data_IF_651949481835
#
_entry.id   IF_651949481835
#
_cell.length_a   1.000
_cell.length_b   1.000
_cell.length_c   1.000
_cell.angle_alpha   90.00
_cell.angle_beta   90.00
_cell.angle_gamma   90.00
#
_symmetry.space_group_name_H-M   'P 1'
#
loop_
_entity.id
_entity.type
_entity.pdbx_description
1 polymer ?
#
# COMPACT_ATOMS: atom_id res chain seq x y z
N UNK A 1 65.32 24.24 -11.93
CA UNK A 1 63.85 23.93 -11.96
C UNK A 1 62.82 24.54 -10.99
N UNK A 2 62.43 25.89 -11.48
CA UNK A 2 61.70 27.38 -10.66
C UNK A 2 60.25 26.60 -10.15
N UNK A 3 59.79 26.69 -9.13
CA UNK A 3 58.26 26.52 -8.71
C UNK A 3 57.23 26.80 -9.67
N UNK A 4 57.25 27.10 -10.53
CA UNK A 4 56.68 27.69 -11.44
C UNK A 4 56.06 26.75 -12.33
N UNK A 5 56.94 25.90 -12.38
CA UNK A 5 56.80 24.51 -13.82
C UNK A 5 56.09 23.28 -13.24
N UNK A 6 55.82 23.23 -12.54
CA UNK A 6 55.03 22.34 -11.12
C UNK A 6 53.70 22.51 -11.37
N UNK A 7 53.37 23.32 -11.36
CA UNK A 7 51.67 24.52 -11.43
C UNK A 7 51.13 23.48 -12.33
N UNK A 8 51.70 23.59 -14.26
CA UNK A 8 50.50 23.21 -15.34
C UNK A 8 50.87 21.44 -14.92
N UNK A 9 51.50 20.94 -14.37
CA UNK A 9 51.30 19.53 -14.54
C UNK A 9 50.61 19.25 -13.11
N UNK A 10 50.83 19.38 -12.52
CA UNK A 10 49.73 19.26 -10.81
C UNK A 10 48.54 19.73 -11.39
N UNK A 11 48.01 20.73 -12.05
CA UNK A 11 47.02 20.95 -12.62
C UNK A 11 46.36 20.03 -14.06
N UNK A 12 47.51 19.23 -14.96
CA UNK A 12 47.05 18.42 -15.42
C UNK A 12 46.28 16.78 -14.98
N UNK A 13 47.39 16.84 -13.92
CA UNK A 13 47.38 15.43 -13.46
C UNK A 13 45.87 15.69 -12.45
N UNK A 14 45.94 16.41 -11.95
CA UNK A 14 44.35 16.55 -11.02
C UNK A 14 43.37 16.82 -12.56
N UNK A 15 43.45 17.16 -13.20
CA UNK A 15 42.19 17.48 -14.01
C UNK A 15 41.09 16.39 -14.57
N UNK A 16 41.76 16.18 -14.93
CA UNK A 16 40.60 14.65 -15.62
C UNK A 16 40.65 13.36 -15.51
N UNK A 17 41.54 12.37 -14.52
CA UNK A 17 41.24 11.10 -14.19
C UNK A 17 40.72 11.00 -12.68
N UNK A 18 41.12 11.84 -11.60
CA UNK A 18 40.21 12.02 -10.14
C UNK A 18 39.10 12.85 -10.28
N UNK A 19 39.18 13.68 -11.39
CA UNK A 19 37.74 14.54 -11.51
C UNK A 19 36.59 13.60 -12.00
N UNK A 20 36.80 12.91 -12.84
CA UNK A 20 36.09 12.10 -13.54
C UNK A 20 35.71 11.05 -12.27
N UNK A 21 36.47 10.31 -11.97
CA UNK A 21 36.49 9.36 -10.67
C UNK A 21 35.36 9.70 -9.76
N UNK A 22 35.63 11.13 -9.61
CA UNK A 22 35.00 11.61 -8.23
C UNK A 22 33.50 11.58 -8.85
N UNK A 23 33.29 12.16 -9.86
CA UNK A 23 31.84 12.64 -10.65
C UNK A 23 31.29 11.25 -10.82
N UNK A 24 31.97 10.27 -11.03
CA UNK A 24 31.38 8.84 -11.02
C UNK A 24 30.56 8.52 -10.10
N UNK A 25 31.74 8.42 -9.19
CA UNK A 25 31.33 8.10 -7.16
C UNK A 25 29.92 8.89 -7.03
N UNK A 26 30.13 10.06 -7.16
CA UNK A 26 28.89 11.41 -7.09
C UNK A 26 27.61 10.99 -7.49
N UNK A 27 28.10 10.25 -8.51
CA UNK A 27 26.42 9.95 -9.82
C UNK A 27 25.95 8.53 -8.82
N UNK A 28 26.62 7.99 -8.47
CA UNK A 28 26.72 6.66 -7.98
C UNK A 28 26.08 6.88 -6.89
N UNK A 29 26.35 7.59 -5.61
CA UNK A 29 25.83 7.61 -4.33
C UNK A 29 24.65 8.56 -4.58
N UNK A 30 24.66 9.53 -5.90
CA UNK A 30 23.17 10.17 -5.49
C UNK A 30 21.96 8.97 -6.24
N UNK A 31 22.77 8.07 -7.30
CA UNK A 31 21.11 7.13 -7.86
C UNK A 31 21.27 5.99 -5.96
N UNK A 32 22.31 5.46 -5.34
CA UNK A 32 21.68 4.79 -3.90
C UNK A 32 21.11 5.80 -2.93
N UNK A 33 21.18 6.79 -3.29
CA UNK A 33 20.14 7.99 -2.55
C UNK A 33 18.99 7.92 -2.50
N UNK A 34 18.84 7.99 -4.12
CA UNK A 34 17.49 7.85 -4.63
C UNK A 34 16.72 6.53 -4.72
N UNK A 35 17.30 5.73 -4.60
CA UNK A 35 16.76 4.42 -4.39
C UNK A 35 16.26 3.98 -3.15
N UNK A 36 17.20 4.64 -2.40
CA UNK A 36 17.12 4.18 -0.67
C UNK A 36 15.83 5.22 -0.18
N UNK A 37 15.67 6.39 -0.92
CA UNK A 37 14.72 7.43 -0.52
C UNK A 37 13.12 6.87 -1.20
N UNK A 38 13.04 6.43 -2.08
CA UNK A 38 11.88 5.62 -3.01
C UNK A 38 11.58 4.21 -2.35
N UNK A 39 12.34 3.32 -1.71
CA UNK A 39 11.91 2.57 -0.72
C UNK A 39 11.42 2.56 0.51
N UNK A 40 12.20 3.76 0.79
CA UNK A 40 11.80 4.59 2.32
C UNK A 40 10.27 4.87 1.88
N UNK A 41 10.08 5.62 0.77
CA UNK A 41 8.57 6.57 1.04
C UNK A 41 7.57 5.14 -0.12
N UNK A 42 8.00 3.60 -0.13
CA UNK A 42 7.27 2.79 -0.85
C UNK A 42 6.10 2.40 0.52
N UNK A 43 4.78 2.44 -0.07
CA UNK A 43 3.58 2.11 0.79
C UNK A 43 3.10 0.74 0.05
N UNK A 44 3.34 -0.70 1.39
CA UNK A 44 2.92 -2.04 0.74
C UNK A 44 2.08 -2.58 1.77
N UNK A 45 0.83 -2.56 0.96
CA UNK A 45 -0.50 -3.27 1.63
C UNK A 45 -0.04 -5.11 1.30
N UNK A 46 -0.16 -6.01 2.43
CA UNK A 46 0.08 -7.57 2.40
C UNK A 46 -1.70 -7.98 3.07
N UNK A 47 -2.11 -9.22 2.17
CA UNK A 47 -3.05 -10.06 2.98
C UNK A 47 -2.31 -11.60 2.71
N UNK A 48 -2.25 -12.32 3.53
CA UNK A 48 -1.53 -13.17 3.75
C UNK A 48 -3.03 -14.22 3.91
N UNK A 49 -3.34 -15.45 3.35
CA UNK A 49 -3.59 -16.19 3.34
C UNK A 49 -3.36 -17.72 3.34
N UNK A 50 -3.79 -18.49 4.39
CA UNK A 50 -3.41 -19.88 4.22
C UNK A 50 -4.19 -20.89 3.72
N UNK A 51 -4.31 -21.87 2.55
CA UNK A 51 -5.10 -22.13 2.10
C UNK A 51 -5.63 -23.55 2.59
N UNK A 52 -6.93 -22.93 3.58
CA UNK A 52 -7.07 -24.09 4.35
C UNK A 52 -8.30 -25.03 3.52
N UNK A 53 -8.69 -24.47 2.52
CA UNK A 53 -9.54 -25.04 1.43
C UNK A 53 -9.11 -26.40 0.62
N UNK A 54 -8.38 -27.68 1.63
CA UNK A 54 -8.16 -28.42 1.07
C UNK A 54 -7.59 -29.11 0.37
N UNK A 55 -7.51 -28.29 -0.67
CA UNK A 55 -7.21 -29.24 -1.87
C UNK A 55 -5.30 -29.21 -2.04
N UNK A 56 -5.15 -30.26 -0.94
CA UNK A 56 -4.44 -30.82 -1.10
C UNK A 56 -4.16 -31.80 -2.38
N UNK A 57 -3.15 -31.22 -3.75
CA UNK A 57 -3.22 -31.94 -4.86
C UNK A 57 -2.12 -32.77 -4.57
N UNK A 58 -2.75 -34.13 -4.60
CA UNK A 58 -1.85 -35.38 -4.62
C UNK A 58 -0.64 -35.60 -5.79
N UNK A 59 -0.07 -34.69 -5.53
CA UNK A 59 1.69 -35.25 -6.77
C UNK A 59 1.36 -36.41 -7.24
N UNK A 60 1.21 -36.52 -8.65
CA UNK A 60 1.87 -37.72 -9.37
C UNK A 60 2.40 -38.89 -8.68
N UNK A 61 3.45 -38.28 -7.07
CA UNK A 61 4.44 -39.01 -6.67
C UNK A 61 4.13 -39.51 -5.70
N UNK A 62 2.64 -39.48 -5.25
CA UNK A 62 1.78 -39.99 -3.88
C UNK A 62 2.37 -39.17 -2.59
N UNK A 63 3.48 -38.57 -2.91
CA UNK A 63 3.67 -38.05 -1.88
C UNK A 63 2.82 -36.34 -1.27
N UNK A 64 3.04 -36.28 0.24
CA UNK A 64 2.02 -35.42 0.55
C UNK A 64 2.90 -34.07 0.60
N UNK A 65 3.19 -32.78 0.38
CA UNK A 65 3.61 -31.70 0.34
C UNK A 65 2.78 -30.79 1.54
N UNK A 66 3.36 -31.04 2.93
CA UNK A 66 3.13 -30.41 3.96
C UNK A 66 3.62 -28.94 3.99
N UNK A 67 3.78 -28.79 3.09
CA UNK A 67 3.56 -26.96 3.46
C UNK A 67 2.33 -26.46 2.55
N UNK A 68 1.36 -25.97 3.09
CA UNK A 68 0.32 -24.65 2.97
C UNK A 68 1.17 -23.72 1.48
N UNK A 69 0.57 -23.66 0.92
CA UNK A 69 0.72 -22.80 -0.53
C UNK A 69 0.37 -21.17 0.35
N UNK A 70 0.92 -20.70 1.23
CA UNK A 70 0.83 -19.07 1.46
C UNK A 70 0.58 -18.38 0.29
N UNK A 71 -0.44 -17.93 0.18
CA UNK A 71 -0.72 -17.02 -0.79
C UNK A 71 -0.64 -15.94 -0.32
N UNK A 72 0.27 -14.69 -0.85
CA UNK A 72 0.42 -13.17 -0.11
C UNK A 72 0.02 -12.29 -1.44
N UNK A 73 -1.07 -11.34 -1.25
CA UNK A 73 -1.60 -10.81 -2.37
C UNK A 73 -0.76 -9.36 -1.74
N UNK A 74 -0.30 -8.86 -2.29
CA UNK A 74 0.21 -7.57 -2.50
C UNK A 74 0.20 -6.32 -3.29
N UNK A 75 -0.18 -4.95 -2.76
CA UNK A 75 -0.30 -3.66 -3.34
C UNK A 75 0.59 -2.82 -3.00
N UNK A 76 1.06 -2.15 -4.02
CA UNK A 76 2.26 -0.99 -4.35
C UNK A 76 1.81 0.35 -4.28
N UNK A 77 2.12 1.39 -3.72
CA UNK A 77 1.85 2.54 -3.99
C UNK A 77 2.97 3.49 -3.70
N UNK A 78 3.19 5.02 -3.89
CA UNK A 78 4.26 5.22 -3.21
C UNK A 78 3.73 7.00 -2.47
N UNK A 79 4.16 6.99 -1.44
CA UNK A 79 3.96 7.87 -0.82
C UNK A 79 4.14 9.75 -1.11
N UNK A 80 5.11 9.25 -2.41
CA UNK A 80 5.27 11.00 -3.55
C UNK A 80 3.83 10.94 -4.11
N UNK A 81 2.96 10.22 -4.86
CA UNK A 81 2.19 10.25 -5.41
C UNK A 81 0.52 10.32 -4.48
N UNK A 82 0.73 10.81 -3.18
CA UNK A 82 -0.23 11.48 -2.56
C UNK A 82 -0.61 12.62 -2.01
N UNK A 83 -1.57 13.25 -1.86
CA UNK A 83 -2.18 14.32 -1.25
C UNK A 83 -2.59 14.73 -0.09
N UNK A 84 -2.48 15.88 0.46
CA UNK A 84 -3.21 16.34 1.39
C UNK A 84 -4.97 15.92 1.33
N UNK A 85 -5.61 15.47 2.93
CA UNK A 85 -6.89 15.28 2.88
C UNK A 85 -7.01 16.24 4.17
N UNK A 86 -8.56 15.88 4.57
CA UNK A 86 -9.16 16.21 5.59
C UNK A 86 -9.46 17.90 5.54
N UNK A 87 -10.65 18.19 6.53
CA UNK A 87 -10.60 19.81 6.37
C UNK A 87 -9.52 20.71 6.86
N UNK A 88 -8.10 20.43 8.05
CA UNK A 88 -7.01 21.36 8.14
C UNK A 88 -5.77 20.49 8.06
N UNK A 89 -6.09 19.57 6.52
CA UNK A 89 -4.73 18.89 6.12
C UNK A 89 -4.28 17.96 7.10
N UNK A 90 -4.62 17.55 7.64
CA UNK A 90 -4.27 16.77 8.58
C UNK A 90 -4.27 15.53 8.39
N UNK A 91 -4.36 15.14 7.24
CA UNK A 91 -4.36 13.71 6.54
C UNK A 91 -3.03 13.57 5.10
N UNK A 92 -2.47 12.83 5.34
CA UNK A 92 -1.94 12.12 4.02
C UNK A 92 -2.58 11.54 2.93
N UNK A 93 -3.12 10.92 2.08
CA UNK A 93 -4.17 9.99 1.55
C UNK A 93 -2.79 9.66 -0.45
N UNK A 94 -2.91 8.35 0.15
CA UNK A 94 -2.39 7.59 -1.48
C UNK A 94 -2.99 6.84 -1.95
N UNK A 95 -2.96 6.60 -3.32
CA UNK A 95 -4.07 6.24 -3.90
C UNK A 95 -3.06 4.82 -4.62
N UNK A 96 -4.31 4.04 -4.23
CA UNK A 96 -3.75 2.07 -4.19
C UNK A 96 -3.48 2.14 -6.30
N UNK A 97 -2.15 1.79 -6.70
CA UNK A 97 -1.95 1.35 -8.13
C UNK A 97 -2.13 -0.28 -7.76
N UNK A 98 -3.41 -0.52 -8.47
CA UNK A 98 -3.30 -1.89 -8.75
C UNK A 98 -2.65 -2.30 -9.91
N UNK A 99 -1.41 -3.17 -9.16
CA UNK A 99 -0.79 -4.17 -10.49
C UNK A 99 -1.42 -5.35 -10.41
N UNK A 100 -1.41 -4.72 -12.15
CA UNK A 100 -2.09 -6.51 -12.58
C UNK A 100 -0.85 -7.42 -12.05
N UNK A 101 -1.00 -8.91 -11.98
CA UNK A 101 -0.07 -9.48 -10.57
C UNK A 101 -0.05 -10.32 -12.45
N UNK A 102 1.56 -10.99 -12.16
CA UNK A 102 2.02 -11.43 -13.47
C UNK A 102 0.96 -12.55 -14.08
N UNK A 103 0.10 -13.55 -12.95
CA UNK A 103 -0.62 -14.27 -13.63
C UNK A 103 -1.87 -13.56 -14.20
N UNK A 104 -2.32 -13.64 -15.53
CA UNK A 104 -2.96 -12.71 -16.63
C UNK A 104 -4.72 -13.08 -15.95
N UNK A 105 -4.98 -13.99 -15.15
CA UNK A 105 -5.89 -14.44 -14.47
C UNK A 105 -6.55 -14.38 -12.78
N UNK A 106 -5.61 -13.90 -12.21
CA UNK A 106 -6.12 -13.43 -11.16
C UNK A 106 -6.36 -11.73 -11.17
N UNK A 107 -7.96 -11.51 -11.19
CA UNK A 107 -8.57 -10.43 -10.84
C UNK A 107 -8.02 -9.17 -9.50
N UNK A 108 -7.65 -8.24 -9.70
CA UNK A 108 -7.20 -7.47 -8.30
C UNK A 108 -8.42 -7.55 -6.73
N UNK A 109 -8.75 -8.82 -6.67
CA UNK A 109 -9.45 -8.57 -5.54
C UNK A 109 -8.62 -9.21 -4.57
N UNK A 110 -9.32 -9.06 -3.55
CA UNK A 110 -8.67 -9.91 -1.81
C UNK A 110 -10.17 -10.55 -1.91
N UNK A 111 -9.77 -11.79 -1.37
CA UNK A 111 -11.19 -12.56 -0.49
C UNK A 111 -10.98 -11.87 0.31
N UNK A 112 -12.73 -11.33 1.22
CA UNK A 112 -13.03 -10.75 1.83
C UNK A 112 -12.71 -11.17 2.87
N UNK A 113 -12.20 -12.68 3.38
CA UNK A 113 -12.22 -13.12 5.03
C UNK A 113 -10.62 -12.95 5.13
N UNK A 114 -9.89 -12.54 4.21
CA UNK A 114 -8.63 -11.94 4.63
C UNK A 114 -8.11 -10.61 4.98
N UNK A 115 -9.21 -9.92 5.41
CA UNK A 115 -9.55 -8.15 5.51
C UNK A 115 -8.48 -8.34 7.12
N UNK A 116 -8.91 -9.54 7.92
CA UNK A 116 -8.29 -9.82 8.99
C UNK A 116 -7.47 -10.12 9.67
N UNK A 117 -6.36 -10.29 8.30
CA UNK A 117 -4.62 -10.91 8.19
C UNK A 117 -4.01 -9.50 7.23
N UNK A 118 -4.89 -8.16 7.06
CA UNK A 118 -4.38 -6.87 6.42
C UNK A 118 -3.05 -6.43 7.25
N UNK A 119 -2.02 -6.37 6.63
CA UNK A 119 -0.95 -5.58 6.68
C UNK A 119 -0.42 -4.30 6.14
N UNK A 120 -0.50 -3.27 7.30
CA UNK A 120 0.18 -2.05 6.12
C UNK A 120 1.48 -1.79 6.66
N UNK A 121 2.56 -1.61 5.56
CA UNK A 121 3.74 -1.36 5.76
C UNK A 121 4.12 0.29 5.17
N UNK A 122 5.41 0.63 5.76
CA UNK A 122 5.84 1.82 5.36
C UNK A 122 7.53 1.34 4.63
N UNK A 123 8.21 1.67 3.80
CA UNK A 123 9.34 1.51 3.84
C UNK A 123 9.88 -0.24 3.79
N UNK A 124 9.37 -1.24 3.88
CA UNK A 124 9.09 -2.28 4.42
C UNK A 124 9.06 -2.69 6.04
N UNK A 125 8.82 -1.64 6.89
CA UNK A 125 8.28 -1.67 8.08
C UNK A 125 7.29 -1.66 8.32
N UNK A 126 6.36 -3.05 9.37
CA UNK A 126 4.98 -2.66 9.50
C UNK A 126 4.72 -1.93 10.20
N UNK A 127 3.69 -1.18 9.72
CA UNK A 127 3.32 0.20 10.57
C UNK A 127 1.95 -0.12 11.20
N UNK A 128 0.80 -1.00 10.54
CA UNK A 128 -0.36 -0.89 11.27
C UNK A 128 -0.81 -2.90 10.78
N UNK A 129 -1.26 -3.12 11.70
CA UNK A 129 -2.04 -4.73 11.64
C UNK A 129 -3.46 -4.57 11.86
N UNK A 130 -3.88 -5.06 10.87
CA UNK A 130 -5.13 -4.94 11.25
C UNK A 130 -5.87 -6.75 12.00
N UNK A 131 -6.79 -6.93 12.41
CA UNK A 131 -7.60 -7.80 13.07
C UNK A 131 -9.21 -7.88 13.02
N UNK A 132 -9.94 -8.74 13.81
CA UNK A 132 -10.94 -8.89 14.39
C UNK A 132 -11.13 -7.93 15.08
N UNK A 133 -10.26 -7.91 15.83
CA UNK A 133 -10.48 -6.60 17.11
C UNK A 133 -9.76 -5.54 17.44
N UNK A 134 -9.09 -5.07 16.18
CA UNK A 134 -8.30 -3.97 15.79
C UNK A 134 -9.36 -3.47 14.36
N UNK A 135 -9.71 -3.86 13.56
CA UNK A 135 -10.07 -3.11 12.75
C UNK A 135 -11.85 -2.60 13.36
N UNK A 136 -12.47 -1.58 12.92
CA UNK A 136 -13.47 -1.38 12.84
C UNK A 136 -14.19 -1.19 11.36
N UNK A 137 -14.94 -1.49 10.49
CA UNK A 137 -16.08 -1.23 9.92
C UNK A 137 -16.54 -0.24 9.98
N UNK A 138 -16.49 0.80 9.94
CA UNK A 138 -17.08 2.22 9.11
C UNK A 138 -17.13 1.68 8.03
N UNK A 139 -18.66 1.15 7.45
CA UNK A 139 -19.08 1.29 6.21
C UNK A 139 -19.84 2.02 6.05
N UNK A 140 -19.18 3.77 5.82
CA UNK A 140 -20.17 4.91 5.14
C UNK A 140 -19.84 4.52 3.98
N UNK A 141 -20.82 3.55 3.14
CA UNK A 141 -21.09 3.95 1.81
C UNK A 141 -21.31 5.17 0.86
N UNK A 142 -19.66 5.55 1.36
CA UNK A 142 -18.75 6.74 0.52
C UNK A 142 -18.89 7.19 -0.72
N UNK A 143 -19.91 6.37 -1.58
CA UNK A 143 -19.49 6.65 -2.76
C UNK A 143 -21.12 6.65 -3.88
N UNK A 144 -21.01 7.93 -4.85
CA UNK A 144 -21.97 8.31 -5.17
C UNK A 144 -22.06 7.53 -6.70
N UNK A 145 -21.24 6.25 -7.00
CA UNK A 145 -21.09 5.92 -7.75
C UNK A 145 -21.67 4.51 -8.44
N UNK A 146 -22.94 4.21 -7.10
CA UNK A 146 -23.55 3.57 -7.12
C UNK A 146 -24.88 3.79 -8.08
N UNK A 147 -25.31 3.00 -9.02
CA UNK A 147 -26.39 3.68 -9.81
C UNK A 147 -27.39 3.02 -9.74
N UNK A 148 -28.40 3.66 -8.67
CA UNK A 148 -29.60 3.00 -8.00
C UNK A 148 -30.41 2.40 -8.80
N UNK A 149 -30.54 2.51 -10.24
CA UNK A 149 -31.14 2.60 -11.31
C UNK A 149 -30.59 1.35 -11.81
N UNK A 150 -29.58 0.75 -11.85
CA UNK A 150 -29.22 -0.44 -11.83
C UNK A 150 -29.59 -1.86 -11.49
N UNK A 151 -30.11 -2.71 -12.00
CA UNK A 151 -30.80 -3.98 -11.46
C UNK A 151 -29.56 -4.81 -11.34
N UNK A 152 -28.39 -4.75 -11.60
CA UNK A 152 -26.94 -5.84 -12.40
C UNK A 152 -26.16 -5.13 -10.54
N UNK A 153 -25.44 -6.34 -10.25
CA UNK A 153 -24.07 -5.91 -9.49
C UNK A 153 -23.34 -5.50 -9.48
N UNK A 154 -23.45 -4.34 -8.70
CA UNK A 154 -22.23 -3.55 -8.57
C UNK A 154 -20.99 -3.48 -7.27
N UNK A 155 -19.75 -2.68 -7.88
CA UNK A 155 -18.85 -2.68 -6.27
C UNK A 155 -19.55 -1.54 -5.65
N UNK A 156 -19.46 -1.47 -4.48
CA UNK A 156 -19.68 -0.07 -3.59
C UNK A 156 -18.46 0.47 -2.15
N UNK A 157 -18.24 1.46 -2.61
CA UNK A 157 -17.06 2.02 -1.59
C UNK A 157 -17.41 1.77 0.00
N UNK A 158 -16.12 1.62 0.74
CA UNK A 158 -15.77 0.82 1.77
C UNK A 158 -15.03 1.91 2.49
N UNK A 159 -15.07 2.21 3.72
CA UNK A 159 -13.93 2.74 4.54
C UNK A 159 -13.24 1.56 5.81
N UNK A 160 -12.14 1.25 6.08
CA UNK A 160 -12.04 0.50 7.12
C UNK A 160 -11.06 1.40 8.12
N UNK A 161 -11.73 1.73 9.58
CA UNK A 161 -10.52 2.69 10.04
C UNK A 161 -10.15 1.66 11.64
N UNK A 162 -8.77 1.63 11.97
CA UNK A 162 -8.77 1.30 13.50
C UNK A 162 -9.46 1.17 14.83
N UNK A 163 -9.99 0.16 14.96
CA UNK A 163 -10.75 0.72 16.32
C UNK A 163 -10.73 1.38 17.30
N UNK A 164 -8.84 1.71 17.61
CA UNK A 164 -8.40 2.06 18.96
C UNK A 164 -8.75 3.63 18.94
N UNK A 165 -8.74 4.15 20.07
CA UNK A 165 -9.28 5.43 20.30
C UNK A 165 -8.62 6.39 19.49
N UNK A 166 -8.83 7.19 18.36
CA UNK A 166 -7.94 8.06 17.95
C UNK A 166 -6.57 7.54 18.10
N UNK A 167 -5.74 6.84 17.10
CA UNK A 167 -4.48 7.05 16.71
C UNK A 167 -3.34 6.12 17.41
N UNK A 168 -3.40 4.89 17.67
CA UNK A 168 -2.85 4.03 17.63
C UNK A 168 -1.61 3.54 16.63
N UNK A 169 -1.92 4.04 15.68
CA UNK A 169 -0.73 4.02 14.66
C UNK A 169 -1.04 5.12 13.47
N UNK A 170 -0.35 4.81 11.97
CA UNK A 170 -0.24 6.27 11.67
C UNK A 170 -1.49 5.68 10.29
N UNK A 171 -2.13 4.72 10.38
CA UNK A 171 -3.60 4.42 9.12
C UNK A 171 -4.57 5.44 9.83
N UNK A 172 -4.94 6.66 9.44
CA UNK A 172 -6.40 6.90 9.58
C UNK A 172 -7.60 5.95 9.40
N UNK A 173 -7.19 5.55 7.86
CA UNK A 173 -8.62 5.05 7.09
C UNK A 173 -7.56 4.11 6.13
N UNK A 174 -8.46 3.14 5.93
CA UNK A 174 -8.27 2.25 4.27
C UNK A 174 -9.51 2.17 3.05
N UNK A 175 -9.72 2.67 2.65
CA UNK A 175 -10.80 2.97 1.54
C UNK A 175 -10.53 2.03 0.42
N UNK A 176 -11.65 1.11 0.36
CA UNK A 176 -11.84 0.42 -0.74
C UNK A 176 -13.13 0.07 -1.17
N UNK A 177 -13.82 -1.10 -2.42
CA UNK A 177 -14.48 -1.36 -2.61
C UNK A 177 -14.56 -3.19 -2.27
N UNK A 178 -15.73 -2.79 -1.68
CA UNK A 178 -16.55 -4.41 -1.88
C UNK A 178 -18.01 -4.96 -2.85
N UNK A 179 -17.91 -6.11 -3.33
CA UNK A 179 -18.58 -6.64 -3.96
C UNK A 179 -18.41 -7.67 -4.95
N UNK A 180 -18.98 -7.92 -6.33
CA UNK A 180 -20.28 -6.89 -6.69
C UNK A 180 -21.29 -7.23 -6.16
N UNK A 181 -22.12 -6.63 -5.95
CA UNK A 181 -23.42 -6.75 -5.38
C UNK A 181 -24.70 -6.54 -5.92
N UNK A 182 -25.99 -6.39 -5.14
CA UNK A 182 -27.54 -5.86 -5.73
C UNK A 182 -27.15 -4.47 -4.43
N UNK A 183 -27.76 -3.46 -4.73
CA UNK A 183 -28.31 -2.19 -4.44
C UNK A 183 -28.83 -2.49 -2.94
N UNK A 184 -30.19 -3.28 -2.88
CA UNK A 184 -30.85 -3.80 -1.90
C UNK A 184 -29.94 -4.09 -1.05
N UNK A 185 -28.71 -5.06 -1.18
CA UNK A 185 -28.02 -6.00 -0.47
C UNK A 185 -27.22 -5.06 0.01
N UNK A 186 -26.61 -3.59 -0.68
CA UNK A 186 -26.00 -2.39 0.03
C UNK A 186 -26.29 -1.75 1.56
N UNK A 187 -27.78 -1.15 1.06
CA UNK A 187 -28.60 -0.29 1.82
C UNK A 187 -28.95 -1.03 3.33
N UNK A 188 -28.68 -2.04 3.03
CA UNK A 188 -28.99 -3.38 4.79
C UNK A 188 -27.87 -3.43 5.03
N UNK A 189 -26.94 -2.78 5.23
CA UNK A 189 -25.27 -3.02 5.43
C UNK A 189 -25.14 -1.40 6.17
N UNK A 190 -25.71 -1.07 7.22
CA UNK A 190 -26.00 -0.22 8.53
C UNK A 190 -24.51 -0.79 9.29
N UNK A 191 -23.73 0.37 8.94
CA UNK A 191 -21.85 0.30 10.09
C UNK A 191 -21.71 -1.31 9.99
N UNK A 192 -21.28 -2.05 9.31
CA UNK A 192 -21.08 -3.10 8.66
C UNK A 192 -19.73 -3.79 10.32
N UNK A 193 -20.11 -4.06 10.89
CA UNK A 193 -18.65 -4.88 11.32
C UNK A 193 -17.77 -5.66 10.59
N UNK A 194 -17.16 -6.29 10.55
CA UNK A 194 -15.87 -6.81 10.34
C UNK A 194 -16.64 -8.36 9.83
N UNK A 195 -17.24 -8.96 11.26
CA UNK A 195 -18.03 -10.24 10.78
C UNK A 195 -18.91 -10.44 10.05
N UNK A 196 -19.50 -8.94 10.19
CA UNK A 196 -21.15 -9.24 8.74
C UNK A 196 -20.39 -9.30 7.77
N UNK A 197 -19.26 -8.30 7.25
CA UNK A 197 -18.32 -8.89 6.00
C UNK A 197 -17.99 -10.31 5.64
N UNK A 198 -17.60 -10.70 6.63
CA UNK A 198 -16.87 -12.22 6.97
C UNK A 198 -18.53 -13.25 6.45
N UNK A 199 -19.18 -12.94 7.31
CA UNK A 199 -20.49 -13.37 6.57
C UNK A 199 -21.26 -13.37 5.28
N UNK A 200 -21.00 -11.52 4.28
CA UNK A 200 -21.34 -11.80 3.42
C UNK A 200 -20.34 -12.58 2.25
N UNK A 201 -19.02 -13.00 2.73
CA UNK A 201 -18.27 -13.90 1.63
C UNK A 201 -18.42 -15.00 1.81
N UNK A 202 -18.84 -15.59 3.03
CA UNK A 202 -19.06 -17.08 3.71
C UNK A 202 -20.63 -17.46 2.72
N UNK A 203 -21.29 -16.31 2.71
CA UNK A 203 -22.75 -16.21 1.77
C UNK A 203 -22.54 -16.41 0.75
N UNK A 204 -21.75 -16.05 -0.24
CA UNK A 204 -20.91 -15.56 -1.57
C UNK A 204 -21.70 -14.74 -2.19
N UNK A 205 -22.39 -13.67 -0.99
CA UNK A 205 -23.01 -12.08 -1.56
C UNK A 205 -21.94 -11.42 -2.25
N UNK A 206 -20.86 -11.17 -1.52
CA UNK A 206 -19.87 -10.34 -1.46
C UNK A 206 -18.43 -11.13 -1.45
N UNK A 207 -17.91 -11.20 -2.72
CA UNK A 207 -16.36 -12.10 -2.33
C UNK A 207 -15.24 -11.54 -2.60
N UNK A 208 -15.35 -10.47 -3.17
CA UNK A 208 -14.09 -9.47 -3.70
C UNK A 208 -13.96 -8.02 -3.00
N UNK A 209 -13.14 -7.89 -2.23
CA UNK A 209 -12.59 -6.04 -1.87
C UNK A 209 -11.66 -5.61 -2.19
N UNK A 210 -11.42 -4.47 -3.10
CA UNK A 210 -10.42 -3.64 -3.73
C UNK A 210 -9.99 -3.04 -2.81
N UNK A 211 -8.79 -2.99 -2.51
CA UNK A 211 -7.98 -1.30 -1.50
C UNK A 211 -7.85 -0.05 -2.69
N UNK A 212 -8.96 0.79 -2.32
CA UNK A 212 -8.50 1.82 -3.44
C UNK A 212 -7.40 3.07 -3.09
N UNK A 213 -7.51 3.73 -1.80
CA UNK A 213 -6.92 4.29 -0.97
C UNK A 213 -6.36 4.18 0.78
N UNK A 214 -5.66 4.67 0.64
CA UNK A 214 -4.84 4.53 1.81
C UNK A 214 -4.99 5.86 2.93
N UNK A 215 -5.35 6.56 3.84
CA UNK A 215 -5.02 7.79 4.68
C UNK A 215 -4.26 7.51 5.86
N UNK A 216 -3.23 8.56 6.21
CA UNK A 216 -2.13 8.52 7.04
C UNK A 216 -2.18 10.02 7.74
N UNK A 217 -2.28 9.47 8.91
CA UNK A 217 -2.20 10.48 10.12
C UNK A 217 -0.63 11.05 10.33
N UNK A 218 -0.75 12.92 9.31
CA UNK A 218 0.57 13.23 9.25
C UNK A 218 1.37 13.27 10.52
N UNK A 219 1.31 13.50 11.56
CA UNK A 219 1.70 13.18 12.83
C UNK A 219 2.63 12.37 13.06
N UNK A 220 2.12 11.35 12.73
CA UNK A 220 2.54 10.31 13.00
C UNK A 220 3.87 9.58 11.45
N UNK A 221 3.76 9.99 10.45
CA UNK A 221 4.39 9.69 9.33
C UNK A 221 5.52 11.33 9.34
N UNK A 222 5.27 12.14 9.94
CA UNK A 222 6.15 13.41 9.79
C UNK A 222 7.49 12.98 9.58
N UNK A 223 8.47 12.36 9.49
CA UNK A 223 9.72 11.77 8.74
C UNK A 223 9.55 11.87 7.35
N UNK A 224 8.33 11.27 7.03
CA UNK A 224 7.95 10.61 5.69
C UNK A 224 7.89 11.73 5.09
N UNK A 225 7.14 12.89 5.49
CA UNK A 225 6.66 14.25 4.96
C UNK A 225 7.33 14.81 5.26
N UNK A 226 8.72 15.00 5.71
CA UNK A 226 10.37 15.87 5.91
C UNK A 226 10.97 15.28 4.72
N UNK A 227 10.82 14.47 4.35
CA UNK A 227 11.33 13.96 3.05
C UNK A 227 11.13 14.32 1.95
N UNK A 228 9.52 13.95 1.64
CA UNK A 228 8.97 14.45 0.84
C UNK A 228 9.39 16.42 0.37
N UNK A 229 9.34 16.54 1.74
CA UNK A 229 9.41 18.48 1.27
C UNK A 229 11.07 18.83 1.17
N UNK A 230 11.93 17.89 1.66
CA UNK A 230 13.46 18.18 1.06
C UNK A 230 13.51 17.81 -0.02
N UNK A 231 12.72 17.02 -0.79
CA UNK A 231 12.69 16.03 -2.02
C UNK A 231 12.13 17.15 -3.26
N UNK A 232 10.93 18.28 -2.62
CA UNK A 232 10.42 19.20 -3.43
C UNK A 232 9.31 19.01 -4.49
N UNK A 233 8.50 17.65 -3.41
CA UNK A 233 7.69 16.57 -3.93
C UNK A 233 6.34 17.31 -2.96
N UNK A 234 6.32 17.80 -2.08
CA UNK A 234 5.36 19.03 -1.45
C UNK A 234 5.89 20.29 -1.14
N UNK A 235 5.09 21.42 -1.79
CA UNK A 235 5.51 22.75 -1.11
C UNK A 235 6.20 22.67 0.70
N UNK A 236 7.09 23.52 1.27
CA UNK A 236 7.48 23.24 2.33
C UNK A 236 6.73 24.08 2.94
N UNK A 237 5.91 23.45 4.12
CA UNK A 237 5.60 24.16 5.05
C UNK A 237 6.12 25.50 5.59
#
# INVERSE_FOLDING_TARGET
MSASDLAPFVAAVLKDGIVANMKEEIDKLNSKLKSCNDERLLVQISMTGDDDDGGGGIRDDGSNSEQPDHYSHYYYASLKDGYYSGENKQYWKVKMIIHKTKNKNTANFFPLNLITKLEVRLGGTVVQRFDTNTLHGMCNVFDTDIDINKLEPQMCGIGFEPRTNYGDGPVACIEGRIGPMLYDNYINLDLLDINELIVLHETGKAQNFIITEIEFHISMISGCISLLTELGIIPGA
#
